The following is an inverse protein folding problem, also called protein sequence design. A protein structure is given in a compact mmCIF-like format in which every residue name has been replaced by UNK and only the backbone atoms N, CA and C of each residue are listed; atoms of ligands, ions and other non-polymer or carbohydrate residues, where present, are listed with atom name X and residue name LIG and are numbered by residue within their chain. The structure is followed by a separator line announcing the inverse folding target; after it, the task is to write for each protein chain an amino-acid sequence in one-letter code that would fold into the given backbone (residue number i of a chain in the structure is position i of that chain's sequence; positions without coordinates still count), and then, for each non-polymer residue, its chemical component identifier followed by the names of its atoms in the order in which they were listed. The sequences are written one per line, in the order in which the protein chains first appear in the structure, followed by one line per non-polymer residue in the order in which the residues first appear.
data_IF_094347065089
#
_entry.id   IF_094347065089
#
_cell.length_a   1.000
_cell.length_b   1.000
_cell.length_c   1.000
_cell.angle_alpha   90.00
_cell.angle_beta   90.00
_cell.angle_gamma   90.00
#
_symmetry.space_group_name_H-M   'P 1'
#
loop_
_entity.id
_entity.type
_entity.pdbx_description
1 polymer ?
#
# COMPACT_ATOMS: atom_id res chain seq x y z
N UNK A 1 9.84 1.15 -10.73
CA UNK A 1 10.88 -0.36 -10.69
C UNK A 1 10.63 -0.33 -12.34
N UNK A 2 9.35 -0.54 -12.84
CA UNK A 2 9.59 -0.95 -14.60
C UNK A 2 10.84 -0.24 -15.21
N UNK A 3 10.65 1.32 -15.25
CA UNK A 3 11.47 2.65 -15.42
C UNK A 3 12.96 2.49 -15.07
N UNK A 4 13.55 1.79 -14.16
CA UNK A 4 14.67 1.44 -13.41
C UNK A 4 15.08 -0.01 -14.19
N UNK A 5 14.64 -0.78 -14.67
CA UNK A 5 14.71 -2.02 -15.05
C UNK A 5 15.00 -1.30 -16.62
N UNK A 6 14.00 -1.02 -17.23
CA UNK A 6 14.19 -0.69 -18.66
C UNK A 6 15.62 0.60 -18.65
N UNK A 7 15.85 1.12 -18.23
CA UNK A 7 17.44 2.23 -18.45
C UNK A 7 18.28 1.34 -17.54
N UNK A 8 18.21 0.60 -17.03
CA UNK A 8 19.55 -0.29 -16.53
C UNK A 8 19.61 -1.10 -17.86
N UNK A 9 18.93 -2.18 -18.41
CA UNK A 9 18.55 -2.77 -19.59
C UNK A 9 19.38 -1.90 -20.60
N UNK A 10 18.87 -0.75 -21.04
CA UNK A 10 19.01 0.06 -22.52
C UNK A 10 20.69 0.93 -22.30
N UNK A 11 21.47 1.00 -20.82
CA UNK A 11 22.66 0.82 -20.66
C UNK A 11 23.38 0.14 -20.77
N UNK A 12 22.99 -1.43 -20.57
CA UNK A 12 23.79 -2.44 -20.97
C UNK A 12 23.96 -2.79 -22.37
N UNK A 13 23.00 -2.53 -22.92
CA UNK A 13 23.08 -2.71 -24.72
C UNK A 13 23.56 -1.59 -24.89
N UNK A 14 23.63 -0.27 -25.12
CA UNK A 14 24.16 0.75 -25.56
C UNK A 14 25.77 1.13 -24.98
N UNK A 15 25.87 0.59 -23.91
CA UNK A 15 27.22 1.05 -23.20
C UNK A 15 27.91 -0.40 -23.68
N UNK A 16 29.56 -0.23 -23.42
CA UNK A 16 30.65 -1.45 -23.93
C UNK A 16 31.25 -1.07 -22.43
N UNK A 17 31.87 -0.05 -21.87
CA UNK A 17 32.02 0.40 -20.78
C UNK A 17 31.44 0.42 -19.37
N UNK A 18 31.80 -0.49 -18.29
CA UNK A 18 31.09 0.31 -17.36
C UNK A 18 30.91 1.34 -16.32
N UNK A 19 32.01 1.98 -16.90
CA UNK A 19 32.23 3.15 -16.35
C UNK A 19 31.09 4.24 -16.66
N UNK A 20 30.33 3.98 -17.70
CA UNK A 20 29.05 4.82 -18.80
C UNK A 20 28.07 4.36 -18.25
N UNK A 21 27.59 3.18 -17.30
CA UNK A 21 26.74 2.77 -16.86
C UNK A 21 26.51 2.68 -15.03
N UNK A 22 27.46 3.08 -14.66
CA UNK A 22 27.70 3.67 -13.04
C UNK A 22 26.62 5.08 -13.06
N UNK A 23 26.57 6.15 -13.89
CA UNK A 23 25.62 7.50 -13.51
C UNK A 23 24.51 6.82 -14.15
N UNK A 24 24.07 6.18 -14.91
CA UNK A 24 23.26 5.66 -15.26
C UNK A 24 22.12 5.06 -14.00
N UNK A 25 22.84 4.22 -13.01
CA UNK A 25 22.49 3.46 -11.77
C UNK A 25 22.45 4.49 -10.92
N UNK A 26 23.70 5.10 -10.36
CA UNK A 26 23.01 6.53 -9.55
C UNK A 26 21.92 7.18 -9.78
N UNK A 27 21.57 7.92 -11.03
CA UNK A 27 20.34 8.92 -10.97
C UNK A 27 19.26 7.86 -10.74
N UNK A 28 18.90 6.90 -11.61
CA UNK A 28 17.85 6.36 -11.67
C UNK A 28 17.49 5.35 -10.33
N UNK A 29 18.76 4.97 -9.71
CA UNK A 29 18.96 4.39 -8.19
C UNK A 29 17.98 5.16 -7.30
N UNK A 30 18.82 6.40 -7.25
CA UNK A 30 18.28 7.71 -6.10
C UNK A 30 16.65 7.67 -6.19
N UNK A 31 16.49 8.25 -7.57
CA UNK A 31 15.02 8.72 -8.07
C UNK A 31 13.85 7.42 -8.05
N UNK A 32 14.48 6.06 -7.81
CA UNK A 32 13.46 5.07 -7.55
C UNK A 32 13.40 4.85 -5.27
N UNK A 33 14.65 5.31 -5.42
CA UNK A 33 14.27 5.12 -3.77
C UNK A 33 13.62 6.30 -3.70
N UNK A 34 13.94 7.42 -4.01
CA UNK A 34 13.10 8.48 -3.73
C UNK A 34 10.86 8.23 -4.00
N UNK A 35 11.20 7.79 -5.04
CA UNK A 35 9.63 7.16 -5.68
C UNK A 35 8.93 6.32 -4.66
N UNK A 36 10.21 5.30 -4.08
CA UNK A 36 9.14 4.36 -3.86
C UNK A 36 9.15 4.70 -2.71
N UNK A 37 9.78 5.39 -1.50
CA UNK A 37 9.67 5.74 0.19
C UNK A 37 8.90 7.04 0.29
N UNK A 38 9.19 8.40 -0.50
CA UNK A 38 8.68 9.41 -0.22
C UNK A 38 7.31 9.79 -1.16
N UNK A 39 7.37 9.59 -2.49
CA UNK A 39 6.17 9.96 -3.96
C UNK A 39 5.41 9.22 -3.32
N UNK A 40 5.40 7.57 -3.55
CA UNK A 40 4.33 6.63 -3.27
C UNK A 40 3.64 6.54 -2.21
N UNK A 41 4.13 6.84 -1.07
CA UNK A 41 3.02 7.08 0.29
C UNK A 41 2.77 8.83 0.04
N UNK A 42 3.43 9.85 -0.06
CA UNK A 42 2.50 10.92 -0.62
C UNK A 42 1.51 10.90 -1.36
N UNK A 43 1.94 10.04 -2.80
CA UNK A 43 0.56 10.07 -3.70
C UNK A 43 -0.30 8.70 -3.38
N UNK A 44 0.03 7.88 -2.53
CA UNK A 44 -1.30 7.20 -2.08
C UNK A 44 -1.68 7.38 -0.53
N UNK A 45 -1.26 8.16 -0.24
CA UNK A 45 -1.72 8.95 1.27
C UNK A 45 -2.50 8.04 2.42
N UNK A 46 -1.92 7.32 2.94
CA UNK A 46 -2.44 7.13 4.47
C UNK A 46 -4.23 6.33 4.54
N UNK A 47 -4.81 6.28 3.51
CA UNK A 47 -5.72 6.05 3.95
C UNK A 47 -6.35 4.62 3.64
N UNK A 48 -6.16 4.22 4.73
CA UNK A 48 -6.64 2.83 5.55
C UNK A 48 -7.07 2.80 7.28
N UNK A 49 -6.20 3.59 7.96
CA UNK A 49 -6.19 3.96 9.05
C UNK A 49 -7.03 2.91 10.08
N UNK A 50 -6.55 1.91 9.69
CA UNK A 50 -6.78 0.98 10.42
C UNK A 50 -5.79 0.37 11.71
N UNK A 51 -6.19 0.98 12.83
CA UNK A 51 -5.07 0.53 13.90
C UNK A 51 -4.95 -0.67 13.68
N UNK A 52 -3.42 -1.10 14.08
CA UNK A 52 -2.67 -2.26 14.20
C UNK A 52 -3.38 -3.22 15.04
N UNK A 53 -4.09 -2.82 16.04
CA UNK A 53 -4.55 -4.07 17.18
C UNK A 53 -5.80 -4.78 16.10
N UNK A 54 -6.45 -3.94 15.66
CA UNK A 54 -7.64 -4.00 14.72
C UNK A 54 -7.31 -5.50 13.34
N UNK A 55 -6.06 -5.07 12.94
CA UNK A 55 -5.54 -6.07 11.63
C UNK A 55 -5.37 -7.86 13.16
N UNK A 56 -4.60 -7.26 13.48
CA UNK A 56 -4.04 -8.54 14.64
C UNK A 56 -5.37 -9.26 15.24
N UNK A 57 -6.29 -8.42 15.55
CA UNK A 57 -7.55 -8.78 15.70
C UNK A 57 -8.15 -9.91 14.85
N UNK A 58 -8.06 -9.76 13.55
CA UNK A 58 -8.76 -10.20 12.34
C UNK A 58 -8.33 -10.90 11.96
N UNK A 59 -6.70 -11.03 11.82
CA UNK A 59 -5.93 -12.12 11.66
C UNK A 59 -6.07 -13.57 12.67
N UNK A 60 -6.34 -13.29 13.88
CA UNK A 60 -6.33 -14.18 14.79
C UNK A 60 -7.70 -14.71 14.55
N UNK A 61 -9.04 -13.99 15.07
CA UNK A 61 -10.48 -14.20 14.73
C UNK A 61 -10.59 -14.87 13.03
N UNK A 62 -10.13 -14.51 11.90
CA UNK A 62 -9.88 -15.33 10.83
C UNK A 62 -9.25 -16.86 10.79
N UNK A 63 -7.91 -16.50 11.30
CA UNK A 63 -7.38 -17.63 11.57
C UNK A 63 -8.35 -19.08 12.29
N UNK A 64 -9.08 -18.42 13.35
CA UNK A 64 -9.86 -19.88 14.27
C UNK A 64 -11.03 -20.12 13.48
N UNK A 65 -11.74 -18.57 12.75
CA UNK A 65 -13.22 -19.23 12.09
C UNK A 65 -12.83 -20.12 11.05
N UNK A 66 -11.55 -19.92 10.29
CA UNK A 66 -11.70 -20.37 8.83
C UNK A 66 -10.41 -21.24 8.35
N UNK A 67 -9.60 -21.19 9.41
CA UNK A 67 -8.11 -21.43 9.57
C UNK A 67 -7.47 -20.60 8.62
N UNK A 68 -6.15 -21.35 7.62
CA UNK A 68 -5.31 -20.23 6.71
C UNK A 68 -6.06 -19.57 5.52
N UNK A 69 -7.69 -20.09 5.50
CA UNK A 69 -8.20 -19.34 4.34
C UNK A 69 -8.80 -17.99 5.00
N UNK A 70 -9.35 -18.09 6.32
CA UNK A 70 -9.87 -17.14 7.35
C UNK A 70 -8.17 -15.81 7.52
N UNK A 71 -7.49 -16.35 7.60
CA UNK A 71 -6.14 -15.59 7.53
C UNK A 71 -5.80 -14.46 6.29
N UNK A 72 -6.38 -15.20 4.90
CA UNK A 72 -5.64 -14.44 3.83
C UNK A 72 -6.50 -13.44 3.97
N UNK A 73 -7.69 -13.93 4.10
CA UNK A 73 -9.17 -13.29 3.70
C UNK A 73 -9.19 -11.98 5.07
N UNK A 74 -9.00 -12.24 6.12
CA UNK A 74 -9.47 -11.32 7.16
C UNK A 74 -8.89 -9.99 7.44
N UNK A 75 -7.55 -9.25 6.32
CA UNK A 75 -7.59 -8.34 6.08
C UNK A 75 -8.23 -7.50 5.00
N UNK A 76 -8.55 -7.80 4.22
CA UNK A 76 -9.67 -7.50 3.07
C UNK A 76 -11.31 -7.50 3.99
N UNK A 77 -11.34 -8.15 4.30
CA UNK A 77 -12.68 -8.33 5.29
C UNK A 77 -12.86 -7.07 6.27
N UNK A 78 -11.87 -7.22 7.29
CA UNK A 78 -11.48 -6.35 8.05
C UNK A 78 -11.69 -4.85 7.64
N UNK A 79 -11.15 -4.49 6.70
CA UNK A 79 -11.28 -3.29 5.97
C UNK A 79 -12.27 -2.89 5.31
N UNK A 80 -12.93 -3.82 4.68
CA UNK A 80 -13.94 -3.73 3.85
C UNK A 80 -16.07 -2.77 5.51
N UNK A 81 -15.44 -3.79 6.06
CA UNK A 81 -16.23 -3.73 7.67
C UNK A 81 -16.19 -2.47 8.41
N UNK A 82 -14.45 -1.59 8.53
CA UNK A 82 -14.13 -0.73 9.10
C UNK A 82 -14.78 0.40 8.34
N UNK A 83 -14.84 0.32 6.69
CA UNK A 83 -15.12 1.30 5.88
C UNK A 83 -17.11 1.43 6.04
N UNK A 84 -17.41 0.09 6.00
CA UNK A 84 -18.58 0.04 5.99
C UNK A 84 -19.23 1.15 7.45
N UNK A 85 -18.60 0.57 8.61
CA UNK A 85 -19.21 1.49 9.85
C UNK A 85 -19.02 2.53 9.98
N UNK A 86 -17.79 3.25 9.73
CA UNK A 86 -17.21 5.01 9.29
C UNK A 86 -18.55 5.56 8.65
N UNK A 87 -18.58 4.56 7.28
CA UNK A 87 -19.87 5.44 6.89
C UNK A 87 -21.40 5.08 7.86
N UNK A 88 -22.09 4.23 8.00
CA UNK A 88 -22.94 3.98 8.90
C UNK A 88 -22.89 4.93 9.87
N UNK A 89 -21.83 5.14 10.62
CA UNK A 89 -21.59 6.07 11.76
C UNK A 89 -22.09 7.76 11.24
N UNK A 90 -21.36 7.95 9.56
CA UNK A 90 -21.41 9.52 9.25
C UNK A 90 -23.31 9.31 9.00
N UNK A 91 -23.97 8.33 8.60
CA UNK A 91 -25.05 8.41 7.72
C UNK A 91 -25.87 8.55 8.88
N UNK A 92 -25.32 8.28 10.27
CA UNK A 92 -26.22 8.00 11.61
C UNK A 92 -26.18 9.51 12.09
N UNK A 93 -25.21 9.87 12.09
CA UNK A 93 -24.98 11.20 12.89
C UNK A 93 -25.87 12.45 12.05
N UNK A 94 -25.50 12.33 10.66
CA UNK A 94 -26.32 13.40 9.86
C UNK A 94 -27.68 13.19 9.36
N UNK A 95 -28.62 11.73 10.25
CA UNK A 95 -29.77 11.95 10.19
C UNK A 95 -30.39 12.49 11.02
N UNK A 96 -32.11 13.29 10.59
CA UNK A 96 -32.79 14.09 11.71
C UNK A 96 -33.33 13.55 12.79
N UNK A 97 -33.06 11.89 13.13
CA UNK A 97 -33.16 11.21 14.29
C UNK A 97 -32.28 11.44 15.16
N UNK A 98 -31.05 11.93 14.92
CA UNK A 98 -29.84 12.26 15.94
C UNK A 98 -30.17 13.48 15.79
N UNK A 99 -30.42 14.52 14.80
CA UNK A 99 -30.14 16.40 14.95
C UNK A 99 -31.95 17.40 15.96
N UNK A 100 -32.99 15.66 16.04
CA UNK A 100 -34.03 16.35 16.54
C UNK A 100 -33.82 16.37 18.12
#
# INVERSE_FOLDING_TARGET
ALSFILALLLAVLQFSSFQEIIPVLVVFGIGQIIESYLLTPYLVGDRIGLHPVVVILALLAGGQLFGFAGVLLALPVSAAIAVGLRHLKQSYLDSDVYSA
#
